data_IF_834557230045
#
_entry.id   IF_834557230045
#
_cell.length_a   1.000
_cell.length_b   1.000
_cell.length_c   1.000
_cell.angle_alpha   90.00
_cell.angle_beta   90.00
_cell.angle_gamma   90.00
#
_symmetry.space_group_name_H-M   'P 1'
#
loop_
_entity.id
_entity.type
_entity.pdbx_description
1 polymer ?
#
# COMPACT_ATOMS: atom_id res chain seq x y z
N UNK A 1 69.93 -16.27 -54.24
CA UNK A 1 70.12 -17.59 -54.03
C UNK A 1 69.19 -19.07 -54.08
N UNK A 2 69.05 -19.41 -54.77
CA UNK A 2 68.05 -20.88 -54.55
C UNK A 2 66.93 -20.99 -54.36
N UNK A 3 66.02 -21.33 -55.09
CA UNK A 3 65.48 -22.34 -56.07
C UNK A 3 64.49 -22.77 -54.86
N UNK A 4 63.15 -22.86 -55.23
CA UNK A 4 62.04 -24.03 -55.81
C UNK A 4 62.07 -25.05 -55.14
N UNK A 5 60.72 -25.68 -54.78
CA UNK A 5 60.18 -26.60 -55.00
C UNK A 5 58.94 -26.68 -54.92
N UNK A 6 57.91 -26.33 -55.93
CA UNK A 6 55.95 -26.74 -55.71
C UNK A 6 56.12 -28.23 -55.32
N UNK A 7 55.23 -28.70 -54.74
CA UNK A 7 54.40 -30.01 -54.62
C UNK A 7 53.18 -30.18 -54.51
N UNK A 8 52.41 -30.76 -55.54
CA UNK A 8 51.25 -30.46 -55.75
C UNK A 8 50.45 -32.00 -55.10
N UNK A 9 49.55 -31.93 -53.90
CA UNK A 9 48.77 -33.08 -53.64
C UNK A 9 47.13 -32.87 -53.89
N UNK A 10 47.47 -33.51 -54.72
CA UNK A 10 45.65 -33.63 -55.08
C UNK A 10 44.41 -34.49 -53.73
N UNK A 11 43.73 -33.93 -53.88
CA UNK A 11 42.14 -34.70 -53.85
C UNK A 11 41.73 -35.13 -52.29
N UNK A 12 40.56 -34.40 -52.07
CA UNK A 12 39.32 -35.32 -51.68
C UNK A 12 38.44 -34.64 -50.99
N UNK A 13 37.31 -34.27 -51.94
CA UNK A 13 36.08 -33.66 -51.71
C UNK A 13 34.92 -34.56 -50.62
N UNK A 14 34.81 -34.19 -49.96
CA UNK A 14 33.95 -34.53 -48.67
C UNK A 14 32.84 -33.97 -48.78
N UNK A 15 31.92 -34.36 -49.44
CA UNK A 15 30.57 -33.85 -49.39
C UNK A 15 30.15 -34.20 -48.14
N UNK A 16 30.40 -33.32 -46.69
CA UNK A 16 30.07 -33.27 -45.36
C UNK A 16 28.69 -32.73 -45.98
N UNK A 17 27.26 -33.23 -45.16
CA UNK A 17 25.71 -32.96 -45.35
C UNK A 17 25.72 -32.45 -43.82
N UNK A 18 26.00 -31.16 -43.84
CA UNK A 18 25.99 -30.52 -42.77
C UNK A 18 24.00 -30.95 -42.31
N UNK A 19 23.68 -31.39 -41.46
CA UNK A 19 22.12 -31.26 -40.35
C UNK A 19 22.30 -30.25 -39.84
N UNK A 20 21.55 -29.22 -40.28
CA UNK A 20 21.25 -28.03 -39.04
C UNK A 20 20.10 -28.83 -38.55
N UNK A 21 20.17 -28.59 -37.52
CA UNK A 21 19.01 -28.83 -36.38
C UNK A 21 18.70 -27.72 -35.75
N UNK A 22 17.50 -27.22 -36.29
CA UNK A 22 16.91 -26.03 -35.97
C UNK A 22 16.41 -26.18 -34.68
N UNK A 23 16.89 -26.27 -33.97
CA UNK A 23 16.11 -26.26 -32.57
C UNK A 23 14.74 -25.06 -32.59
N UNK A 24 13.94 -25.41 -32.32
CA UNK A 24 12.46 -24.11 -32.25
C UNK A 24 13.01 -24.12 -30.34
N UNK A 25 13.44 -23.43 -29.48
CA UNK A 25 13.38 -22.66 -28.84
C UNK A 25 11.84 -22.17 -28.60
N UNK A 26 11.01 -22.89 -28.18
CA UNK A 26 10.05 -21.93 -27.40
C UNK A 26 10.35 -21.23 -26.34
N UNK A 27 10.54 -20.17 -26.13
CA UNK A 27 10.59 -19.42 -25.30
C UNK A 27 9.21 -19.04 -24.92
N UNK A 28 8.91 -19.81 -24.16
CA UNK A 28 7.64 -19.66 -23.47
C UNK A 28 8.33 -18.32 -22.23
N UNK A 29 6.94 -17.78 -23.20
CA UNK A 29 7.00 -16.01 -22.14
C UNK A 29 6.45 -16.23 -21.28
N UNK A 30 7.01 -16.22 -19.95
CA UNK A 30 6.07 -15.87 -18.95
C UNK A 30 5.70 -14.67 -18.79
N UNK A 31 4.41 -15.38 -18.67
CA UNK A 31 3.34 -13.45 -18.50
C UNK A 31 3.79 -12.72 -17.63
N UNK A 32 3.99 -11.44 -17.36
CA UNK A 32 4.71 -10.73 -16.59
C UNK A 32 3.31 -11.18 -15.24
N UNK A 33 3.68 -11.41 -14.18
CA UNK A 33 2.66 -10.91 -13.02
C UNK A 33 2.06 -9.55 -12.77
N UNK A 34 1.20 -9.67 -12.99
CA UNK A 34 0.27 -8.22 -13.00
C UNK A 34 0.48 -8.19 -11.39
N UNK A 35 1.01 -6.97 -10.81
CA UNK A 35 1.93 -6.79 -9.67
C UNK A 35 0.12 -6.77 -9.26
N UNK A 36 -0.27 -7.51 -8.32
CA UNK A 36 -1.80 -7.25 -7.33
C UNK A 36 -1.91 -5.76 -6.84
N UNK A 37 -3.39 -5.63 -7.39
CA UNK A 37 -3.31 -4.22 -6.75
C UNK A 37 -3.81 -4.13 -5.66
N UNK A 38 -2.70 -3.30 -4.90
CA UNK A 38 -2.68 -3.15 -3.33
C UNK A 38 -3.54 -2.78 -2.52
N UNK A 39 -4.74 -2.31 -3.11
CA UNK A 39 -6.21 -1.54 -2.81
C UNK A 39 -7.01 -3.13 -2.92
N UNK A 40 -7.17 -3.97 -3.91
CA UNK A 40 -7.74 -4.96 -3.99
C UNK A 40 -8.25 -5.81 -2.61
N UNK A 41 -8.31 -5.23 -1.18
CA UNK A 41 -9.11 -4.93 -0.23
C UNK A 41 -9.97 -4.79 0.06
N UNK A 42 -9.95 -3.05 -0.57
CA UNK A 42 -10.71 -1.93 -0.42
C UNK A 42 -11.88 -2.10 -1.16
N UNK A 43 -12.90 -2.72 0.06
CA UNK A 43 -14.38 -2.87 -0.70
C UNK A 43 -15.44 -2.88 0.46
N UNK A 44 -15.95 -1.96 0.68
CA UNK A 44 -17.57 -1.49 1.05
C UNK A 44 -17.63 -2.99 2.18
N UNK A 45 -17.59 -2.63 3.69
CA UNK A 45 -18.03 -4.02 4.51
C UNK A 45 -18.81 -3.37 5.53
N UNK A 46 -19.24 -4.54 5.88
CA UNK A 46 -19.96 -4.28 7.91
C UNK A 46 -19.21 -4.32 8.29
N UNK A 47 -19.35 -3.58 9.87
CA UNK A 47 -18.04 -3.51 10.71
C UNK A 47 -18.06 -5.38 11.12
N UNK A 48 -17.18 -5.43 11.57
CA UNK A 48 -17.40 -7.58 11.80
C UNK A 48 -17.81 -7.52 13.66
N UNK A 49 -18.21 -9.03 13.07
CA UNK A 49 -18.82 -8.97 14.64
C UNK A 49 -18.41 -9.02 15.73
N UNK A 50 -18.61 -7.79 16.99
CA UNK A 50 -17.88 -7.98 18.40
C UNK A 50 -16.76 -6.71 18.10
N UNK A 51 -17.19 -6.10 17.30
CA UNK A 51 -16.22 -4.67 17.17
C UNK A 51 -16.93 -3.66 17.62
N UNK A 52 -16.13 -2.82 18.23
CA UNK A 52 -16.74 -1.67 18.56
C UNK A 52 -16.50 -0.52 17.57
N UNK A 53 -17.20 0.81 18.42
CA UNK A 53 -17.38 1.71 16.91
C UNK A 53 -17.17 3.03 18.06
N UNK A 54 -16.01 4.03 17.28
CA UNK A 54 -15.82 5.41 17.55
C UNK A 54 -16.25 6.26 16.42
N UNK A 55 -17.26 7.00 17.77
CA UNK A 55 -17.84 8.33 16.47
C UNK A 55 -17.09 9.74 16.60
N UNK A 56 -16.91 10.49 15.74
CA UNK A 56 -16.59 12.12 15.60
C UNK A 56 -18.10 12.16 15.92
N UNK A 57 -18.14 13.85 16.06
CA UNK A 57 -18.93 14.36 16.58
C UNK A 57 -19.93 14.43 14.98
N UNK A 58 -19.99 14.70 14.05
CA UNK A 58 -20.47 15.01 12.46
C UNK A 58 -20.74 13.56 12.26
N UNK A 59 -20.65 12.48 13.43
CA UNK A 59 -21.44 11.07 12.88
C UNK A 59 -20.54 10.05 12.02
N UNK A 60 -19.49 10.33 11.36
CA UNK A 60 -18.54 9.41 10.96
C UNK A 60 -18.18 8.31 12.14
N UNK A 61 -18.24 7.19 11.87
CA UNK A 61 -18.15 6.09 11.85
C UNK A 61 -16.53 5.37 11.63
N UNK A 62 -16.10 4.71 12.77
CA UNK A 62 -14.45 4.62 12.77
C UNK A 62 -15.08 2.54 13.63
N UNK A 63 -15.16 1.56 12.68
CA UNK A 63 -14.74 0.45 13.75
C UNK A 63 -13.67 -0.29 14.25
N UNK A 64 -13.58 -0.75 15.48
CA UNK A 64 -11.86 -1.48 15.98
C UNK A 64 -12.35 -2.24 17.11
N UNK A 65 -11.48 -3.33 16.88
CA UNK A 65 -11.46 -4.61 17.11
C UNK A 65 -11.57 -4.64 18.56
N UNK A 66 -12.35 -5.48 19.63
CA UNK A 66 -11.57 -5.47 20.83
C UNK A 66 -9.95 -5.32 21.62
N UNK A 67 -10.41 -5.21 22.30
CA UNK A 67 -8.61 -4.70 23.75
C UNK A 67 -8.11 -3.53 22.76
N UNK A 68 -8.63 -2.62 21.96
CA UNK A 68 -8.54 -1.64 21.64
C UNK A 68 -8.88 -0.26 22.38
N UNK A 69 -8.52 0.59 22.83
CA UNK A 69 -8.72 1.56 23.58
C UNK A 69 -8.79 3.14 23.26
N UNK A 70 -9.90 3.97 23.67
CA UNK A 70 -10.20 5.39 23.26
C UNK A 70 -8.91 6.22 23.31
N UNK A 71 -8.13 6.94 22.90
CA UNK A 71 -6.86 7.59 23.41
C UNK A 71 -7.32 9.63 23.05
N UNK A 72 -6.77 10.41 24.17
CA UNK A 72 -7.41 11.54 23.81
C UNK A 72 -6.79 12.17 22.60
N UNK A 73 -7.27 13.03 22.06
CA UNK A 73 -7.12 13.33 20.24
C UNK A 73 -7.65 14.55 20.31
N UNK A 74 -7.24 15.80 19.57
CA UNK A 74 -7.74 16.90 19.26
C UNK A 74 -9.36 16.82 18.96
N UNK A 75 -10.45 18.03 19.27
CA UNK A 75 -11.45 18.18 19.34
C UNK A 75 -11.99 17.53 18.10
N UNK A 76 -13.42 16.71 17.79
CA UNK A 76 -13.70 16.65 16.60
C UNK A 76 -12.75 15.26 15.76
N UNK A 77 -12.15 14.56 16.57
CA UNK A 77 -11.49 13.68 16.05
C UNK A 77 -11.82 12.51 17.04
N UNK A 78 -11.95 11.29 16.10
CA UNK A 78 -11.95 9.67 17.13
C UNK A 78 -10.79 9.24 17.47
N UNK A 79 -10.04 8.47 17.37
CA UNK A 79 -8.67 7.98 17.77
C UNK A 79 -8.66 6.90 18.87
N UNK A 80 -8.13 5.42 18.28
CA UNK A 80 -8.11 4.27 19.45
C UNK A 80 -7.09 3.98 18.78
N UNK A 81 -6.45 2.99 20.01
CA UNK A 81 -5.06 2.55 19.75
C UNK A 81 -5.05 1.31 20.74
N UNK A 82 -4.26 0.00 19.70
CA UNK A 82 -3.97 -1.04 20.46
C UNK A 82 -2.46 -0.70 21.30
N UNK A 83 -2.43 -0.99 22.64
CA UNK A 83 -1.29 -0.25 23.64
C UNK A 83 -0.95 -1.15 24.43
N UNK A 84 0.26 -1.46 24.06
CA UNK A 84 1.32 -2.32 25.19
C UNK A 84 2.09 -1.97 26.53
N UNK A 85 2.02 -3.05 27.36
CA UNK A 85 2.68 -2.93 28.74
C UNK A 85 3.80 -1.66 28.27
N UNK A 86 3.82 -0.57 28.80
CA UNK A 86 5.03 0.74 29.08
C UNK A 86 4.35 1.47 28.05
N UNK A 87 2.82 1.77 27.38
CA UNK A 87 2.29 2.58 26.93
C UNK A 87 2.92 2.70 25.59
N UNK A 88 3.41 2.35 25.00
CA UNK A 88 3.43 1.70 23.49
C UNK A 88 2.64 1.45 22.37
N UNK A 89 2.56 2.42 21.42
CA UNK A 89 1.22 2.07 20.28
C UNK A 89 1.70 0.93 19.29
N UNK A 90 1.01 0.34 19.14
CA UNK A 90 0.59 -1.13 18.15
C UNK A 90 0.53 -1.37 17.24
N UNK A 91 -0.76 -0.56 17.28
CA UNK A 91 -1.80 -0.25 16.68
C UNK A 91 -2.69 1.07 16.76
N UNK A 92 -2.73 1.90 15.49
CA UNK A 92 -3.53 2.96 16.00
C UNK A 92 -4.76 3.21 14.52
N UNK A 93 -6.02 3.55 15.04
CA UNK A 93 -6.81 4.07 14.20
C UNK A 93 -7.47 5.41 14.64
N UNK A 94 -7.40 6.07 13.47
CA UNK A 94 -8.06 7.50 13.80
C UNK A 94 -9.02 8.35 12.43
N UNK A 95 -10.26 8.93 12.79
CA UNK A 95 -10.88 9.61 11.93
C UNK A 95 -10.83 10.97 12.70
N UNK A 96 -10.77 12.11 11.54
CA UNK A 96 -10.50 13.47 11.57
C UNK A 96 -11.85 14.22 10.10
N UNK A 97 -12.36 15.23 10.98
CA UNK A 97 -13.03 15.74 9.62
C UNK A 97 -11.66 16.56 8.68
N UNK A 98 -11.75 16.82 7.37
CA UNK A 98 -10.82 17.56 6.94
C UNK A 98 -10.90 19.11 6.64
N UNK A 99 -9.31 18.91 7.08
CA UNK A 99 -9.15 20.62 7.85
C UNK A 99 -8.56 21.50 7.09
N UNK A 100 -8.36 20.46 5.98
CA UNK A 100 -6.97 22.27 4.72
C UNK A 100 -7.41 21.94 3.23
N UNK A 101 -6.38 22.33 2.16
CA UNK A 101 -6.12 21.81 0.93
C UNK A 101 -6.33 20.75 0.37
N UNK A 102 -6.31 19.43 0.88
CA UNK A 102 -6.75 18.34 0.36
C UNK A 102 -8.05 17.88 -0.35
N UNK A 103 -7.76 17.60 -1.32
CA UNK A 103 -9.23 17.13 -2.21
C UNK A 103 -8.75 15.57 -2.68
N UNK A 104 -9.82 14.72 -3.28
CA UNK A 104 -9.35 13.15 -3.58
C UNK A 104 -8.27 13.12 -4.56
N UNK A 105 -8.52 14.12 -5.47
CA UNK A 105 -7.08 14.58 -6.63
C UNK A 105 -6.05 14.86 -5.94
N UNK A 106 -6.04 15.20 -5.14
CA UNK A 106 -4.36 16.03 -4.16
C UNK A 106 -3.81 15.16 -3.77
N UNK A 107 -4.48 13.90 -2.98
CA UNK A 107 -4.78 13.04 -2.10
C UNK A 107 -3.42 12.41 -1.71
N UNK A 108 -2.76 11.76 -2.63
CA UNK A 108 -1.80 10.83 -2.50
C UNK A 108 0.06 11.67 -2.76
N UNK A 109 -0.31 13.19 -3.19
CA UNK A 109 1.07 13.96 -3.00
C UNK A 109 0.42 14.65 -1.69
N UNK A 110 -0.58 14.96 -0.84
CA UNK A 110 -0.78 16.02 0.13
C UNK A 110 -0.34 15.07 1.39
N UNK A 111 -0.84 13.74 1.60
CA UNK A 111 -1.13 13.17 2.81
C UNK A 111 0.91 13.09 3.71
N UNK A 112 1.51 12.58 2.06
CA UNK A 112 2.94 12.73 2.41
C UNK A 112 3.43 14.10 2.73
N UNK A 113 3.22 15.17 1.88
CA UNK A 113 3.52 16.15 2.49
C UNK A 113 3.21 16.24 3.93
N UNK A 114 2.10 16.48 4.19
CA UNK A 114 1.17 16.26 5.59
C UNK A 114 2.51 15.88 6.39
N UNK A 115 2.47 14.45 6.73
CA UNK A 115 3.53 13.79 7.10
C UNK A 115 4.46 14.47 7.65
N UNK A 116 5.15 14.99 6.34
CA UNK A 116 6.45 15.58 6.54
C UNK A 116 6.65 16.88 7.29
N UNK A 117 5.63 17.62 7.40
CA UNK A 117 5.39 18.94 7.68
C UNK A 117 4.63 18.93 9.37
N UNK A 118 4.42 17.41 9.77
CA UNK A 118 4.34 16.95 11.16
C UNK A 118 5.42 16.13 11.61
N UNK A 119 6.72 16.25 10.99
CA UNK A 119 7.71 16.00 11.47
C UNK A 119 8.16 14.88 11.56
N UNK A 120 7.38 13.86 10.30
CA UNK A 120 7.56 12.55 10.35
C UNK A 120 9.38 13.02 9.20
N UNK A 121 10.16 11.64 9.28
CA UNK A 121 11.00 11.49 8.55
C UNK A 121 11.31 10.55 7.51
N UNK A 122 11.59 10.05 6.68
CA UNK A 122 11.87 9.08 5.75
C UNK A 122 10.21 8.66 5.68
N UNK A 123 9.88 9.58 4.57
CA UNK A 123 8.36 9.34 4.50
C UNK A 123 8.28 8.54 2.60
N UNK A 124 7.60 7.83 2.50
CA UNK A 124 7.82 7.12 1.47
C UNK A 124 6.38 6.38 1.33
N UNK A 125 5.72 7.05 0.08
CA UNK A 125 4.84 6.85 -0.60
C UNK A 125 4.81 5.61 -1.10
N UNK A 126 4.30 4.40 -0.93
CA UNK A 126 4.47 2.69 -1.35
C UNK A 126 3.12 2.78 -2.76
N UNK A 127 1.99 3.19 -2.25
CA UNK A 127 0.95 2.76 -2.96
C UNK A 127 -0.19 4.39 -2.51
N UNK A 128 -0.88 4.22 -3.92
CA UNK A 128 -1.67 5.65 -3.80
C UNK A 128 -3.13 4.80 -4.81
N UNK A 129 -4.46 5.49 -4.52
CA UNK A 129 -5.31 5.43 -5.40
C UNK A 129 -6.70 6.29 -5.38
N UNK A 130 -6.65 6.63 -6.39
CA UNK A 130 -8.06 8.02 -6.18
C UNK A 130 -9.84 7.50 -6.28
N UNK A 131 -9.82 6.67 -6.57
CA UNK A 131 -11.21 5.84 -7.22
C UNK A 131 -11.24 4.88 -5.70
N UNK A 132 -10.90 4.86 -4.75
CA UNK A 132 -11.38 4.26 -3.19
C UNK A 132 -13.40 4.50 -3.32
N UNK A 133 -13.49 2.97 -2.97
CA UNK A 133 -15.07 3.01 -3.07
C UNK A 133 -15.26 2.45 -1.40
N UNK A 134 -16.09 3.47 -0.86
CA UNK A 134 -16.22 3.05 1.24
C UNK A 134 -17.54 2.96 1.28
N UNK A 135 -18.19 2.60 1.58
CA UNK A 135 -19.54 2.21 2.43
C UNK A 135 -20.54 3.38 0.86
N UNK A 136 -20.74 4.36 2.05
CA UNK A 136 -21.81 5.23 1.03
C UNK A 136 -21.04 6.26 0.49
N UNK A 137 -19.61 6.71 0.45
CA UNK A 137 -18.51 7.52 0.04
C UNK A 137 -17.63 7.40 -1.06
N UNK A 138 -16.80 7.97 -1.82
CA UNK A 138 -15.71 8.01 -2.66
C UNK A 138 -14.88 8.53 -1.68
N UNK A 139 -13.14 8.23 -2.17
CA UNK A 139 -12.02 7.92 -1.65
C UNK A 139 -11.18 8.17 -1.84
N UNK A 140 -10.38 8.85 -1.55
CA UNK A 140 -8.61 8.52 -2.49
C UNK A 140 -7.79 8.06 -1.45
N UNK A 141 -6.97 7.52 -1.49
CA UNK A 141 -6.67 5.84 -0.24
C UNK A 141 -4.86 6.47 -0.71
N UNK A 142 -4.12 6.35 0.50
CA UNK A 142 -2.48 6.09 0.29
C UNK A 142 -1.98 5.07 0.86
N UNK A 143 -0.99 4.23 0.60
CA UNK A 143 0.04 3.60 1.58
C UNK A 143 1.04 3.80 2.07
N UNK A 144 1.50 4.66 3.10
CA UNK A 144 2.63 5.10 2.88
C UNK A 144 3.64 4.40 4.38
N UNK A 145 4.60 5.06 4.59
CA UNK A 145 5.62 4.65 5.30
C UNK A 145 6.67 5.32 5.77
N UNK A 146 7.02 6.05 7.59
CA UNK A 146 7.16 7.10 8.17
C UNK A 146 7.97 6.73 9.05
N UNK A 147 8.96 7.69 9.64
CA UNK A 147 9.65 7.67 10.89
C UNK A 147 9.49 8.52 11.57
N UNK A 148 8.89 8.19 13.06
CA UNK A 148 8.54 9.38 13.81
C UNK A 148 9.99 9.55 14.96
N UNK A 149 10.10 10.26 15.99
CA UNK A 149 11.13 10.19 16.72
C UNK A 149 11.24 8.41 17.91
N UNK A 150 9.96 8.30 17.56
CA UNK A 150 9.69 6.41 18.38
C UNK A 150 9.84 5.15 17.35
N UNK A 151 9.62 5.70 16.53
CA UNK A 151 9.79 4.18 15.74
C UNK A 151 9.21 4.57 14.06
N UNK A 152 9.29 3.84 13.12
CA UNK A 152 9.21 3.64 11.97
C UNK A 152 7.47 2.96 11.53
N UNK A 153 6.48 3.71 11.20
CA UNK A 153 5.71 3.17 10.99
C UNK A 153 5.10 2.79 9.45
N UNK A 154 3.93 1.84 9.21
CA UNK A 154 3.32 2.13 8.18
C UNK A 154 1.79 2.70 8.32
N UNK A 155 1.31 2.91 7.00
CA UNK A 155 0.07 3.64 7.12
C UNK A 155 -1.11 3.26 6.30
N UNK A 156 -2.25 3.05 6.48
CA UNK A 156 -3.08 3.40 5.39
C UNK A 156 -4.09 4.69 5.32
N UNK A 157 -3.95 5.57 4.78
CA UNK A 157 -4.60 7.09 5.08
C UNK A 157 -5.60 7.63 3.90
N UNK A 158 -7.04 7.31 4.01
CA UNK A 158 -7.80 7.79 3.03
C UNK A 158 -8.60 9.14 2.92
N UNK A 159 -8.47 10.40 2.47
CA UNK A 159 -9.59 10.96 2.64
C UNK A 159 -11.13 10.21 1.96
N UNK A 160 -11.83 10.65 2.49
CA UNK A 160 -13.22 10.34 2.44
C UNK A 160 -14.18 11.27 1.84
N UNK A 161 -14.86 11.49 0.77
CA UNK A 161 -15.70 12.19 0.84
C UNK A 161 -17.71 11.76 0.47
N UNK A 162 -18.22 12.31 1.55
CA UNK A 162 -19.64 11.40 1.58
C UNK A 162 -20.63 12.80 1.06
N UNK A 163 -22.09 12.67 1.69
CA UNK A 163 -22.96 13.78 1.30
C UNK A 163 -22.77 14.46 2.02
N UNK A 164 -22.48 14.52 3.36
CA UNK A 164 -23.08 15.40 4.38
C UNK A 164 -20.87 15.82 4.81
N UNK A 165 -19.94 15.26 4.96
CA UNK A 165 -18.86 16.15 5.42
C UNK A 165 -18.18 14.61 4.04
N UNK A 166 -16.86 15.69 4.58
CA UNK A 166 -15.06 14.53 4.12
C UNK A 166 -14.42 14.54 5.70
N UNK A 167 -13.86 13.25 5.82
CA UNK A 167 -13.06 12.91 6.20
C UNK A 167 -11.74 12.39 5.99
N UNK A 168 -10.91 12.54 7.22
CA UNK A 168 -9.74 11.72 6.23
C UNK A 168 -9.54 10.67 7.68
N UNK A 169 -9.28 8.97 6.92
CA UNK A 169 -9.08 7.97 8.07
C UNK A 169 -7.88 7.75 8.04
N UNK A 170 -7.56 7.24 9.68
CA UNK A 170 -5.63 6.63 9.34
C UNK A 170 -5.73 5.37 9.81
N UNK A 171 -4.98 4.48 10.08
CA UNK A 171 -4.95 2.95 10.22
C UNK A 171 -3.42 2.67 10.11
N UNK A 172 -2.52 2.37 10.98
CA UNK A 172 -1.38 3.17 11.37
C UNK A 172 -0.61 1.73 12.15
N UNK A 173 0.73 0.54 11.69
CA UNK A 173 0.91 0.09 13.06
C UNK A 173 2.38 0.10 12.52
N UNK A 174 3.55 -0.09 13.72
CA UNK A 174 4.39 -0.37 13.47
C UNK A 174 5.33 -1.23 12.36
N UNK A 175 6.00 -0.68 11.64
CA UNK A 175 6.57 -1.98 10.37
C UNK A 175 6.95 -2.90 10.62
N UNK A 176 7.24 -3.55 11.74
CA UNK A 176 7.87 -5.01 12.31
C UNK A 176 6.16 -5.69 12.74
N UNK A 177 5.35 -4.87 13.00
CA UNK A 177 3.96 -5.45 13.06
C UNK A 177 2.92 -5.47 11.83
N UNK A 178 3.68 -4.80 10.93
CA UNK A 178 2.79 -4.55 9.81
C UNK A 178 1.77 -6.02 9.10
N UNK A 179 2.72 -6.90 8.80
CA UNK A 179 2.15 -8.07 8.10
C UNK A 179 1.31 -8.66 8.76
N UNK A 180 1.51 -8.62 11.09
CA UNK A 180 0.15 -9.08 12.16
C UNK A 180 -1.11 -8.41 11.82
N UNK A 181 -1.07 -6.86 11.63
CA UNK A 181 -1.75 -6.18 11.48
C UNK A 181 -2.37 -5.44 10.32
N UNK A 182 -1.90 -5.48 9.35
CA UNK A 182 -2.73 -4.69 7.75
C UNK A 182 -4.25 -5.35 7.81
N UNK A 183 -4.10 -7.05 7.84
CA UNK A 183 -5.57 -6.97 7.14
C UNK A 183 -6.68 -6.61 8.40
N UNK A 184 -6.30 -6.45 9.81
CA UNK A 184 -7.38 -6.04 10.34
C UNK A 184 -7.70 -4.30 10.11
N UNK A 185 -6.53 -3.59 9.74
CA UNK A 185 -6.39 -2.27 9.85
C UNK A 185 -7.14 -1.79 8.29
N UNK A 186 -6.54 -3.06 7.42
CA UNK A 186 -7.45 -2.97 6.11
C UNK A 186 -9.26 -3.12 6.44
N UNK A 187 -9.25 -3.88 7.66
CA UNK A 187 -10.87 -4.35 7.46
C UNK A 187 -11.73 -3.34 8.33
N UNK A 188 -10.95 -2.15 9.31
CA UNK A 188 -11.28 -1.12 9.60
C UNK A 188 -11.27 -0.19 8.66
N UNK A 189 -11.05 0.23 7.94
CA UNK A 189 -10.79 0.75 6.64
C UNK A 189 -11.86 0.73 6.06
N UNK A 190 -12.12 -0.58 5.43
CA UNK A 190 -13.53 -0.91 4.25
C UNK A 190 -14.63 -0.58 5.20
N UNK A 191 -14.84 -1.23 6.70
CA UNK A 191 -15.77 -0.59 7.40
C UNK A 191 -16.29 0.66 8.02
N UNK A 192 -15.31 1.69 7.19
CA UNK A 192 -16.04 2.90 7.43
C UNK A 192 -16.84 3.87 6.79
N UNK A 193 -17.17 4.71 7.62
CA UNK A 193 -18.51 5.63 7.16
C UNK A 193 -18.92 6.55 7.49
N UNK A 194 -19.23 7.23 6.24
CA UNK A 194 -19.59 9.14 6.68
C UNK A 194 -21.05 9.90 6.54
#
# INVERSE_FOLDING_TARGET
MGRTRAVIGLSAVGVGVVVVIIGLVTAGGASPRRASDPFAWLRPASPPVGWHVARTPDGAALAYPPGWTAIKTDPGTASVALRRNGGRIDGYLNVTPKQGAETLANWSRFRPKKNRAEGARNVHLLAGTNDAHLRSARGSCVIDAYTTSLTTYEEIACLVSGPGSSEVVVAAAPTRLWQQRSAMLERAVSSFAV
#
